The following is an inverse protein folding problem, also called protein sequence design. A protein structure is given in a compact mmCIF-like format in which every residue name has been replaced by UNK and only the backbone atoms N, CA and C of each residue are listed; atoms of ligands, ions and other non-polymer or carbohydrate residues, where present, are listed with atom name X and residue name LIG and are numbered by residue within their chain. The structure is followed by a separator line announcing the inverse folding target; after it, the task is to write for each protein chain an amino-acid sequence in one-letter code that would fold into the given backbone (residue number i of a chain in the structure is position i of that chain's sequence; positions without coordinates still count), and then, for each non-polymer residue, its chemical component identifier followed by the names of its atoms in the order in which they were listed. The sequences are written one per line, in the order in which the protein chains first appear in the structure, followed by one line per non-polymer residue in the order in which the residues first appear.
data_IF_709615561030
#
_entry.id   IF_709615561030
#
_cell.length_a   1.000
_cell.length_b   1.000
_cell.length_c   1.000
_cell.angle_alpha   90.00
_cell.angle_beta   90.00
_cell.angle_gamma   90.00
#
_symmetry.space_group_name_H-M   'P 1'
#
loop_
_entity.id
_entity.type
_entity.pdbx_description
1 polymer ?
#
# COMPACT_ATOMS: atom_id res chain seq x y z
N UNK A 1 6.67 -15.95 -15.48
CA UNK A 1 5.05 -15.45 -16.36
C UNK A 1 4.39 -14.90 -14.43
N UNK A 2 3.64 -13.29 -14.69
CA UNK A 2 3.22 -12.91 -13.83
C UNK A 2 1.90 -13.77 -13.39
N UNK A 3 1.17 -14.14 -11.64
CA UNK A 3 0.23 -14.96 -11.68
C UNK A 3 -0.92 -14.02 -10.96
N UNK A 4 -1.90 -13.87 -11.34
CA UNK A 4 -2.85 -13.00 -10.13
C UNK A 4 -3.41 -13.79 -9.84
N UNK A 5 -4.08 -13.70 -8.51
CA UNK A 5 -5.10 -14.38 -7.88
C UNK A 5 -6.57 -13.27 -7.20
N UNK A 6 -7.16 -13.74 -7.36
CA UNK A 6 -8.34 -12.71 -6.85
C UNK A 6 -9.12 -13.26 -5.45
N UNK A 7 -8.85 -12.42 -4.50
CA UNK A 7 -9.67 -13.09 -2.94
C UNK A 7 -10.48 -12.07 -2.90
N UNK A 8 -11.14 -12.66 -1.49
CA UNK A 8 -12.10 -11.84 -0.68
C UNK A 8 -11.85 -10.09 -0.90
N UNK A 9 -13.28 -9.90 -0.62
CA UNK A 9 -12.77 -8.25 -0.39
C UNK A 9 -11.95 -7.34 -1.67
N UNK A 10 -12.03 -8.08 -2.80
CA UNK A 10 -11.34 -7.12 -4.20
C UNK A 10 -10.01 -7.60 -3.34
N UNK A 11 -9.10 -8.04 -2.65
CA UNK A 11 -7.64 -8.38 -2.46
C UNK A 11 -7.20 -8.81 -3.76
N UNK A 12 -5.64 -8.93 -4.07
CA UNK A 12 -5.44 -9.19 -5.38
C UNK A 12 -4.09 -10.07 -4.53
N UNK A 13 -3.68 -11.19 -4.85
CA UNK A 13 -1.93 -11.61 -4.49
C UNK A 13 -1.49 -11.84 -6.29
N UNK A 14 -0.53 -11.19 -6.44
CA UNK A 14 0.38 -11.00 -7.19
C UNK A 14 1.65 -11.53 -7.13
N UNK A 15 1.64 -12.59 -8.02
CA UNK A 15 2.99 -13.09 -7.56
C UNK A 15 3.37 -13.61 -6.20
N UNK A 16 2.09 -13.84 -5.63
CA UNK A 16 2.65 -14.62 -3.96
C UNK A 16 2.39 -13.37 -3.12
N UNK A 17 2.64 -11.89 -3.19
CA UNK A 17 2.59 -10.99 -2.68
C UNK A 17 0.80 -10.58 -2.41
N UNK A 18 0.86 -10.09 -1.33
CA UNK A 18 -0.88 -9.52 -0.93
C UNK A 18 -0.91 -8.13 -0.99
N UNK A 19 -1.78 -7.49 -1.71
CA UNK A 19 -2.79 -6.18 -2.10
C UNK A 19 -4.26 -5.56 -1.39
N UNK A 20 -3.51 -4.76 -0.73
CA UNK A 20 -5.30 -4.53 -0.14
C UNK A 20 -5.90 -3.14 -1.44
N UNK A 21 -7.11 -3.23 -1.97
CA UNK A 21 -7.23 -2.12 -3.05
C UNK A 21 -7.66 -1.19 -1.83
N UNK A 22 -7.41 -0.20 -2.60
CA UNK A 22 -8.32 1.54 -2.18
C UNK A 22 -9.14 2.03 -3.04
N UNK A 23 -10.02 3.05 -2.72
CA UNK A 23 -10.06 3.78 -3.64
C UNK A 23 -9.82 5.58 -3.34
N UNK A 24 -9.95 6.27 -4.22
CA UNK A 24 -9.19 7.27 -4.34
C UNK A 24 -8.98 8.19 -2.92
N UNK A 25 -10.50 8.54 -2.78
CA UNK A 25 -11.16 8.96 -1.89
C UNK A 25 -10.69 8.50 0.11
N UNK A 26 -10.06 7.49 -0.35
CA UNK A 26 -10.11 6.11 0.94
C UNK A 26 -8.48 6.01 1.43
N UNK A 27 -7.36 6.59 0.29
CA UNK A 27 -6.30 5.82 0.23
C UNK A 27 -5.17 6.19 1.56
N UNK A 28 -4.32 5.32 2.32
CA UNK A 28 -3.10 5.60 3.72
C UNK A 28 -2.86 7.10 3.39
N UNK A 29 -2.44 7.80 5.13
CA UNK A 29 -2.25 8.76 4.60
C UNK A 29 -0.64 8.85 4.70
N UNK A 30 -0.03 8.04 4.18
CA UNK A 30 1.03 7.59 3.63
C UNK A 30 1.45 7.69 2.51
N UNK A 31 0.30 7.42 1.63
CA UNK A 31 0.74 7.22 0.39
C UNK A 31 1.13 8.01 -0.73
N UNK A 32 1.75 7.99 -1.54
CA UNK A 32 2.64 8.82 -2.54
C UNK A 32 3.87 9.28 -1.86
N UNK A 33 4.09 8.93 -1.05
CA UNK A 33 5.36 9.11 -0.11
C UNK A 33 6.68 8.40 -0.04
N UNK A 34 8.01 8.34 -0.74
CA UNK A 34 9.39 7.76 -0.55
C UNK A 34 9.36 7.33 0.82
N UNK A 35 9.35 8.84 1.53
CA UNK A 35 9.34 8.34 3.63
C UNK A 35 8.48 9.78 3.86
N UNK A 36 8.67 9.09 5.49
CA UNK A 36 7.72 10.39 6.25
C UNK A 36 8.59 10.41 7.58
N UNK A 37 8.48 11.91 8.32
CA UNK A 37 9.06 11.77 9.43
C UNK A 37 7.27 11.40 10.70
N UNK A 38 8.18 11.04 11.69
CA UNK A 38 7.28 9.98 12.59
C UNK A 38 8.01 9.50 13.89
N UNK A 39 7.23 10.19 15.11
CA UNK A 39 8.55 9.89 16.64
C UNK A 39 8.19 7.90 16.73
N UNK A 40 9.35 7.59 17.65
CA UNK A 40 9.56 6.74 17.95
C UNK A 40 8.69 6.65 19.31
N UNK A 41 9.22 5.30 20.27
CA UNK A 41 8.48 5.21 21.24
C UNK A 41 9.39 5.72 22.47
N UNK A 42 10.15 6.86 22.28
CA UNK A 42 10.82 7.52 22.68
C UNK A 42 10.57 9.07 22.83
N UNK A 43 9.64 9.34 21.53
CA UNK A 43 9.34 10.62 21.23
C UNK A 43 10.56 11.57 20.53
N UNK A 44 11.55 10.56 19.75
CA UNK A 44 12.66 10.91 18.82
C UNK A 44 12.08 10.96 17.36
N UNK A 45 12.59 12.16 16.71
CA UNK A 45 11.91 12.27 14.98
C UNK A 45 13.39 10.56 14.38
N UNK A 46 12.14 10.06 13.86
CA UNK A 46 12.81 8.78 13.00
C UNK A 46 12.14 9.12 11.59
N UNK A 47 12.58 8.78 10.70
CA UNK A 47 12.64 8.86 9.31
C UNK A 47 11.85 7.03 8.63
N UNK A 48 10.59 6.94 8.51
CA UNK A 48 9.97 5.72 8.23
C UNK A 48 9.42 5.72 6.74
N UNK A 49 9.75 4.10 6.10
CA UNK A 49 9.24 4.26 4.58
C UNK A 49 7.80 4.78 4.36
N UNK A 50 7.45 5.39 3.32
CA UNK A 50 6.11 5.29 3.08
C UNK A 50 5.56 4.64 1.73
N UNK A 51 4.24 4.93 1.57
CA UNK A 51 3.97 4.17 -0.17
C UNK A 51 4.28 4.63 -1.53
N UNK A 52 5.31 4.06 -1.21
CA UNK A 52 6.11 4.45 -2.93
C UNK A 52 5.55 4.16 -4.28
N UNK A 53 4.83 2.67 -4.27
CA UNK A 53 4.84 1.50 -5.01
C UNK A 53 3.21 1.11 -4.84
N UNK A 54 2.51 1.43 -5.95
CA UNK A 54 1.28 0.88 -6.25
C UNK A 54 0.72 0.86 -7.58
N UNK A 55 -0.51 0.10 -8.24
CA UNK A 55 -0.53 0.02 -9.69
C UNK A 55 -2.33 0.54 -9.36
N UNK A 56 -3.07 0.63 -10.67
CA UNK A 56 -4.39 0.77 -10.72
C UNK A 56 -4.59 0.05 -11.44
N UNK A 57 -6.10 -0.88 -11.07
CA UNK A 57 -6.69 -2.40 -11.62
C UNK A 57 -8.13 -2.10 -11.05
N UNK A 58 -8.61 -2.23 -12.47
CA UNK A 58 -10.22 -1.70 -11.84
C UNK A 58 -10.82 -0.91 -11.39
N UNK A 59 -10.84 0.59 -11.35
CA UNK A 59 -10.54 1.37 -10.36
C UNK A 59 -10.13 1.30 -9.25
N UNK A 60 -9.61 0.48 -8.17
CA UNK A 60 -8.90 0.54 -7.16
C UNK A 60 -7.48 0.70 -7.71
N UNK A 61 -7.00 1.29 -6.02
CA UNK A 61 -5.35 1.53 -6.10
C UNK A 61 -4.83 0.55 -5.30
N UNK A 62 -4.30 -0.40 -5.66
CA UNK A 62 -3.35 -1.21 -4.78
C UNK A 62 -2.43 -1.29 -4.11
N UNK A 63 -2.36 -1.53 -2.93
CA UNK A 63 -0.83 -1.20 -2.29
C UNK A 63 -0.71 -2.47 -1.30
N UNK A 64 0.83 -2.66 -1.53
CA UNK A 64 1.66 -3.97 -0.41
C UNK A 64 0.52 -4.27 0.79
N UNK A 65 -0.23 -5.35 1.34
CA UNK A 65 -0.73 -5.42 2.00
C UNK A 65 0.42 -5.41 3.70
#
# INVERSE_FOLDING_TARGET
MNTIKFKNENKILLNGVEYKPYVVGNLPPTFGQKHFIDHDENNDLVLRPGISKWFNFKGFTYVQA
#
